data_IF_090913464518
#
_entry.id   IF_090913464518
#
_cell.length_a   1.000
_cell.length_b   1.000
_cell.length_c   1.000
_cell.angle_alpha   90.00
_cell.angle_beta   90.00
_cell.angle_gamma   90.00
#
_symmetry.space_group_name_H-M   'P 1'
#
loop_
_entity.id
_entity.type
_entity.pdbx_description
1 polymer ?
#
# COMPACT_ATOMS: atom_id res chain seq x y z
N UNK A 1 -12.69 -6.24 -3.33
CA UNK A 1 -12.12 -5.43 -1.64
C UNK A 1 -13.28 -4.63 -1.92
N UNK A 2 -13.31 -4.93 -0.74
CA UNK A 2 -14.78 -4.15 0.21
C UNK A 2 -13.73 -2.83 0.68
N UNK A 3 -14.54 -1.70 0.94
CA UNK A 3 -13.77 -0.02 0.78
C UNK A 3 -12.99 0.07 2.35
N UNK A 4 -11.82 0.72 2.46
CA UNK A 4 -11.03 0.66 3.72
C UNK A 4 -11.30 2.11 3.96
N UNK A 5 -11.44 1.81 5.56
CA UNK A 5 -11.58 3.50 6.62
C UNK A 5 -9.97 3.92 6.69
N UNK A 6 -9.78 5.17 6.05
CA UNK A 6 -8.63 5.44 6.98
C UNK A 6 -9.59 6.76 8.33
N UNK A 7 -8.71 6.10 9.36
CA UNK A 7 -8.69 6.80 11.03
C UNK A 7 -7.85 7.57 10.83
N UNK A 8 -7.92 8.66 11.83
CA UNK A 8 -6.60 9.70 11.95
C UNK A 8 -6.65 9.99 13.23
N UNK A 9 -5.94 9.55 13.99
CA UNK A 9 -5.94 9.83 15.34
C UNK A 9 -5.76 11.16 15.91
N UNK A 10 -5.98 11.61 17.15
CA UNK A 10 -5.61 13.36 16.77
C UNK A 10 -4.18 14.23 16.67
N UNK A 11 -4.55 15.50 16.14
CA UNK A 11 -3.64 15.95 15.95
C UNK A 11 -1.85 15.86 16.64
N UNK A 12 -0.68 15.54 16.19
CA UNK A 12 0.64 15.43 16.71
C UNK A 12 0.67 14.05 17.10
N UNK A 13 -0.36 13.27 17.17
CA UNK A 13 -0.04 11.49 17.64
C UNK A 13 1.20 10.98 16.46
N UNK A 14 1.03 11.40 14.88
CA UNK A 14 1.57 10.62 13.92
C UNK A 14 1.07 9.54 13.54
N UNK A 15 0.08 9.20 14.74
CA UNK A 15 -0.68 7.66 14.11
C UNK A 15 -1.25 7.76 13.34
N UNK A 16 -1.60 6.75 12.06
CA UNK A 16 -2.29 6.69 10.92
C UNK A 16 -2.99 5.21 11.47
N UNK A 17 -4.66 5.43 11.46
CA UNK A 17 -5.07 4.05 12.12
C UNK A 17 -6.14 3.81 10.57
N UNK A 18 -5.86 2.36 10.10
CA UNK A 18 -6.72 1.71 9.03
C UNK A 18 -7.51 0.32 8.93
N UNK A 19 -8.79 0.09 8.65
CA UNK A 19 -9.57 -1.12 8.97
C UNK A 19 -9.67 -1.66 7.35
N UNK A 20 -9.41 -2.12 7.07
CA UNK A 20 -9.10 -3.21 5.26
C UNK A 20 -9.35 -4.41 5.36
N UNK A 21 -10.22 -5.05 4.42
CA UNK A 21 -10.61 -6.33 4.09
C UNK A 21 -9.66 -6.69 2.47
N UNK A 22 -8.89 -7.40 2.65
CA UNK A 22 -7.99 -8.08 1.37
C UNK A 22 -8.72 -9.19 0.55
N UNK A 23 -9.17 -9.30 -0.22
CA UNK A 23 -10.18 -10.58 -0.47
C UNK A 23 -9.16 -11.83 -0.56
N UNK A 24 -9.98 -12.81 -0.14
CA UNK A 24 -9.54 -14.47 0.42
C UNK A 24 -8.35 -14.56 -1.46
N UNK A 25 -9.20 -14.49 -2.36
CA UNK A 25 -8.39 -14.76 -3.60
C UNK A 25 -7.11 -14.17 -3.76
N UNK A 26 -6.80 -12.85 -3.35
CA UNK A 26 -5.32 -12.38 -3.10
C UNK A 26 -4.43 -13.60 -3.04
N UNK A 27 -3.08 -13.62 -3.47
CA UNK A 27 -1.83 -13.40 -3.66
C UNK A 27 -1.03 -13.15 -2.72
N UNK A 28 -0.97 -12.04 -2.95
CA UNK A 28 -0.20 -11.19 -2.53
C UNK A 28 -0.62 -9.86 -1.97
N UNK A 29 -0.62 -8.87 -1.17
CA UNK A 29 -1.24 -7.69 -0.49
C UNK A 29 0.07 -6.99 -0.47
N UNK A 30 -0.59 -5.56 -0.28
CA UNK A 30 0.22 -4.28 0.12
C UNK A 30 -0.27 -3.34 0.44
N UNK A 31 -0.18 -2.53 1.54
CA UNK A 31 -0.50 -1.85 1.59
C UNK A 31 0.68 -0.54 1.34
N UNK A 32 0.39 0.40 0.39
CA UNK A 32 1.40 1.56 0.48
C UNK A 32 0.86 3.13 0.75
N UNK A 33 1.71 3.69 2.01
CA UNK A 33 1.64 5.13 1.98
C UNK A 33 2.44 5.76 1.43
N UNK A 34 2.39 7.04 0.97
CA UNK A 34 2.73 7.58 0.51
C UNK A 34 2.99 9.15 1.66
N UNK A 35 3.48 9.76 2.33
CA UNK A 35 4.21 10.41 3.07
C UNK A 35 5.19 11.73 1.87
N UNK A 36 4.30 12.96 1.90
CA UNK A 36 4.80 13.72 0.84
C UNK A 36 5.00 15.02 2.13
N UNK A 37 6.37 15.56 1.95
CA UNK A 37 6.00 17.22 2.75
C UNK A 37 5.63 17.84 2.20
N UNK A 38 4.90 19.17 3.12
CA UNK A 38 4.33 20.38 2.07
C UNK A 38 5.20 21.37 2.55
N UNK A 39 5.27 22.48 2.19
CA UNK A 39 6.13 23.45 2.66
C UNK A 39 7.72 23.52 1.81
N UNK A 40 8.57 24.88 1.92
CA UNK A 40 9.81 24.83 1.50
C UNK A 40 10.36 24.50 2.30
N UNK A 41 10.32 23.97 3.38
CA UNK A 41 11.55 23.61 4.19
C UNK A 41 12.44 22.39 3.74
N UNK A 42 13.64 22.27 4.05
CA UNK A 42 14.11 20.93 3.58
C UNK A 42 13.80 19.70 4.14
N UNK A 43 13.89 18.95 3.05
CA UNK A 43 13.33 17.56 3.16
C UNK A 43 13.46 16.63 5.08
N UNK A 44 12.59 16.36 6.08
CA UNK A 44 13.06 15.87 7.12
C UNK A 44 12.61 14.65 6.65
N UNK A 45 13.38 13.83 7.74
CA UNK A 45 13.56 12.54 7.07
C UNK A 45 12.38 12.00 8.76
N UNK A 46 11.79 10.97 8.30
CA UNK A 46 11.07 10.29 9.21
C UNK A 46 11.14 8.57 9.54
N UNK A 47 10.88 8.40 10.91
CA UNK A 47 11.24 6.98 11.58
C UNK A 47 9.90 6.47 11.11
N UNK A 48 9.83 5.67 10.26
CA UNK A 48 7.96 4.93 10.65
C UNK A 48 7.96 3.68 10.95
N UNK A 49 7.19 3.02 11.36
CA UNK A 49 6.88 1.62 11.83
C UNK A 49 5.41 1.56 11.89
N UNK A 50 5.15 0.28 11.67
CA UNK A 50 3.67 0.10 11.51
C UNK A 50 3.54 -1.29 12.47
N UNK A 51 2.34 -1.95 12.74
CA UNK A 51 1.98 -2.82 13.10
C UNK A 51 0.31 -3.41 12.47
N UNK A 52 0.16 -4.44 12.39
CA UNK A 52 -1.08 -4.85 11.68
C UNK A 52 -1.41 -6.34 12.56
N UNK A 53 -2.53 -5.53 12.86
CA UNK A 53 -3.45 -6.53 14.21
C UNK A 53 -2.79 -6.47 15.06
N UNK A 54 -1.71 -5.01 15.70
CA UNK A 54 -1.38 -5.49 16.97
C UNK A 54 -0.02 -5.67 16.93
N UNK A 55 0.20 -6.48 16.11
CA UNK A 55 1.81 -7.01 15.85
C UNK A 55 2.81 -6.50 14.99
N UNK A 56 4.27 -5.69 15.21
CA UNK A 56 4.79 -5.11 14.44
C UNK A 56 5.07 -5.93 13.04
N UNK A 57 5.21 -5.72 12.25
CA UNK A 57 5.67 -5.58 10.95
C UNK A 57 6.64 -4.78 10.46
N UNK A 58 7.03 -5.25 9.37
CA UNK A 58 8.32 -4.75 8.44
C UNK A 58 7.77 -3.50 7.73
N UNK A 59 8.52 -2.64 7.64
CA UNK A 59 8.21 -1.65 6.96
C UNK A 59 9.16 -1.46 5.68
N UNK A 60 8.91 -1.34 4.47
CA UNK A 60 10.13 -1.16 3.90
C UNK A 60 9.45 0.08 2.75
N UNK A 61 11.08 0.79 2.34
CA UNK A 61 10.50 1.84 1.48
C UNK A 61 11.14 1.58 0.42
N UNK A 62 10.80 2.67 -0.89
CA UNK A 62 11.35 2.67 -1.88
C UNK A 62 11.95 4.01 -2.03
N UNK A 63 12.78 3.75 -3.06
CA UNK A 63 13.40 5.11 -3.32
C UNK A 63 12.80 5.89 -4.12
N UNK A 64 12.98 7.28 -3.53
CA UNK A 64 12.10 8.48 -4.21
C UNK A 64 12.72 9.92 -4.19
N UNK A 65 13.13 10.38 -5.43
CA UNK A 65 13.69 11.76 -5.48
C UNK A 65 12.83 12.51 -4.91
N UNK A 66 12.93 14.02 -4.39
CA UNK A 66 12.79 15.21 -3.74
C UNK A 66 11.61 14.39 -2.41
N UNK A 67 10.89 15.50 -1.85
CA UNK A 67 10.64 15.11 -0.25
C UNK A 67 9.42 14.44 0.17
N UNK A 68 9.27 13.55 -0.99
CA UNK A 68 7.95 12.44 -0.85
C UNK A 68 8.47 10.99 -0.48
N UNK A 69 8.23 10.12 0.22
CA UNK A 69 9.11 8.66 0.43
C UNK A 69 7.71 7.55 0.19
N UNK A 70 7.73 6.44 -0.11
CA UNK A 70 6.49 5.81 -0.30
C UNK A 70 7.08 4.67 1.10
N UNK A 71 5.97 3.94 2.05
CA UNK A 71 6.53 3.19 2.86
C UNK A 71 4.94 2.43 2.26
N UNK A 72 5.95 0.55 3.14
CA UNK A 72 5.19 -0.40 2.29
C UNK A 72 4.99 -1.42 2.87
N UNK A 73 3.95 -1.80 3.78
CA UNK A 73 3.52 -2.97 4.64
C UNK A 73 2.81 -4.27 3.59
N UNK A 74 3.67 -5.18 3.87
CA UNK A 74 2.70 -6.61 3.43
C UNK A 74 1.80 -6.74 4.04
N UNK A 75 0.89 -7.32 3.77
CA UNK A 75 -0.65 -7.55 4.01
C UNK A 75 -0.78 -9.12 3.58
N UNK A 76 -1.70 -9.96 4.07
CA UNK A 76 -2.50 -11.00 4.12
C UNK A 76 -3.87 -10.80 3.16
N UNK A 77 -4.26 -11.84 2.67
CA UNK A 77 -5.91 -11.92 2.56
C UNK A 77 -6.50 -11.58 3.63
N UNK A 78 -7.65 -10.97 3.98
CA UNK A 78 -8.39 -11.22 5.10
C UNK A 78 -8.81 -9.98 5.54
N UNK A 79 -9.14 -9.59 7.14
CA UNK A 79 -9.57 -8.06 7.63
C UNK A 79 -8.69 -8.24 8.40
N UNK A 80 -8.15 -6.68 8.02
CA UNK A 80 -6.80 -6.25 9.01
C UNK A 80 -7.39 -4.96 9.64
N UNK A 81 -6.31 -4.27 10.52
CA UNK A 81 -6.30 -3.05 11.21
C UNK A 81 -4.80 -2.64 11.29
N UNK A 82 -4.39 -2.12 10.22
CA UNK A 82 -3.12 -1.45 10.39
C UNK A 82 -2.96 -0.19 11.12
N UNK A 83 -1.76 -0.38 11.73
CA UNK A 83 -1.90 1.22 12.83
C UNK A 83 -0.05 1.47 12.09
N UNK A 84 0.29 2.75 11.82
CA UNK A 84 1.38 3.26 11.37
C UNK A 84 1.65 4.42 12.38
N UNK A 85 3.03 4.31 12.84
CA UNK A 85 3.45 5.42 13.40
C UNK A 85 4.75 6.68 12.71
N UNK A 86 4.45 7.54 12.77
CA UNK A 86 5.71 8.22 11.82
C UNK A 86 5.73 9.18 12.74
N UNK A 87 7.00 9.34 13.30
CA UNK A 87 7.97 11.05 14.02
C UNK A 87 8.68 10.76 13.38
N UNK A 88 9.74 12.72 12.77
CA UNK A 88 10.92 12.90 13.14
C UNK A 88 12.08 12.42 13.33
N UNK A 89 13.25 12.04 12.87
CA UNK A 89 14.33 11.51 13.08
C UNK A 89 14.95 12.50 14.35
N UNK A 90 14.84 13.45 14.25
CA UNK A 90 15.09 14.73 15.11
C UNK A 90 14.00 15.12 16.26
N UNK A 91 14.53 15.20 17.41
CA UNK A 91 13.22 15.87 18.42
C UNK A 91 12.54 17.13 18.07
N UNK A 92 13.18 17.81 17.48
CA UNK A 92 13.37 19.55 17.31
C UNK A 92 12.63 19.67 16.07
N UNK A 93 12.40 18.68 15.17
CA UNK A 93 11.37 18.74 13.80
C UNK A 93 10.41 18.31 13.95
N UNK A 94 9.48 19.43 13.43
CA UNK A 94 8.22 19.13 13.08
C UNK A 94 7.68 18.97 11.36
N UNK A 95 7.05 17.89 11.32
CA UNK A 95 7.27 17.24 9.56
C UNK A 95 5.33 17.55 9.74
N UNK A 96 5.29 18.39 8.51
CA UNK A 96 3.82 18.35 8.07
C UNK A 96 3.68 18.23 6.37
N UNK A 97 2.97 17.54 6.02
CA UNK A 97 2.60 17.12 4.82
C UNK A 97 1.07 15.74 4.78
N UNK A 98 0.94 15.09 3.58
CA UNK A 98 -0.35 14.62 3.16
C UNK A 98 0.44 13.17 3.15
N UNK A 99 -0.28 12.47 3.81
CA UNK A 99 -0.32 10.76 3.79
C UNK A 99 -1.20 10.20 2.72
N UNK A 100 -0.76 9.38 1.69
CA UNK A 100 -2.08 8.87 0.74
C UNK A 100 -2.00 7.72 0.74
N UNK A 101 -2.69 6.94 1.17
CA UNK A 101 -2.75 5.09 1.40
C UNK A 101 -3.21 4.80 0.37
N UNK A 102 -2.71 3.48 -0.31
CA UNK A 102 -3.41 2.88 -1.53
C UNK A 102 -3.22 1.47 -0.69
N UNK A 103 -4.08 0.22 -1.37
CA UNK A 103 -4.00 -1.44 -0.86
C UNK A 103 -3.91 -1.62 -2.37
N UNK A 104 -3.14 -2.70 -2.68
CA UNK A 104 -2.16 -2.89 -3.81
C UNK A 104 -2.65 -4.66 -3.60
N UNK A 105 -3.24 -4.93 -4.13
CA UNK A 105 -3.12 -6.34 -4.22
C UNK A 105 -3.04 -7.28 -5.58
N UNK A 106 -2.55 -8.71 -5.57
CA UNK A 106 -2.69 -9.45 -7.41
C UNK A 106 -3.59 -10.50 -6.70
N UNK A 107 -4.59 -10.30 -7.71
CA UNK A 107 -5.69 -11.74 -7.13
C UNK A 107 -5.78 -12.57 -8.46
N UNK A 108 -6.15 -14.23 -8.11
CA UNK A 108 -6.41 -14.78 -9.07
C UNK A 108 -7.66 -14.92 -9.42
N UNK A 109 -7.79 -15.02 -10.40
CA UNK A 109 -9.50 -14.81 -11.16
C UNK A 109 -9.80 -16.45 -11.49
N UNK A 110 -10.68 -16.71 -10.85
CA UNK A 110 -11.00 -18.31 -11.01
C UNK A 110 -11.78 -18.41 -12.59
N UNK A 111 -11.00 -19.31 -13.43
CA UNK A 111 -11.02 -19.15 -14.88
C UNK A 111 -11.91 -20.78 -14.78
N UNK A 112 -12.52 -20.92 -15.91
CA UNK A 112 -12.79 -22.33 -16.14
C UNK A 112 -11.98 -22.08 -17.33
N UNK A 113 -11.31 -23.44 -17.90
CA UNK A 113 -10.92 -24.44 -18.67
C UNK A 113 -11.52 -23.96 -19.83
N UNK A 114 -11.94 -23.88 -21.36
CA UNK A 114 -12.63 -24.22 -22.01
C UNK A 114 -11.68 -24.68 -23.05
N UNK A 115 -11.62 -26.09 -22.95
CA UNK A 115 -10.71 -27.24 -24.42
C UNK A 115 -11.88 -27.38 -25.47
N UNK A 116 -11.19 -26.16 -26.70
CA UNK A 116 -12.19 -26.82 -27.74
C UNK A 116 -11.60 -28.12 -28.81
N UNK A 117 -11.66 -29.16 -28.67
CA UNK A 117 -10.62 -30.12 -29.81
C UNK A 117 -10.57 -29.89 -31.40
N UNK A 118 -9.87 -29.58 -31.81
CA UNK A 118 -9.71 -29.69 -32.76
C UNK A 118 -8.95 -30.28 -33.84
N UNK A 119 -9.58 -30.63 -34.96
CA UNK A 119 -9.25 -31.71 -35.86
C UNK A 119 -7.78 -31.75 -36.31
N UNK A 120 -7.69 -30.72 -36.71
CA UNK A 120 -6.45 -29.83 -37.53
C UNK A 120 -5.06 -29.02 -36.62
N UNK A 121 -4.40 -28.78 -36.58
CA UNK A 121 -3.38 -27.53 -35.57
C UNK A 121 -3.75 -26.57 -36.31
N UNK A 122 -4.39 -25.52 -35.41
CA UNK A 122 -4.45 -24.24 -36.39
C UNK A 122 -2.89 -23.78 -36.31
N UNK A 123 -2.96 -22.96 -37.56
CA UNK A 123 -1.51 -22.22 -38.01
C UNK A 123 -1.18 -21.72 -36.79
N UNK A 124 0.53 -21.52 -36.56
CA UNK A 124 0.86 -20.91 -36.06
C UNK A 124 0.53 -19.05 -35.71
N UNK A 125 0.01 -18.23 -34.89
CA UNK A 125 -0.22 -16.65 -35.06
C UNK A 125 0.77 -16.30 -33.58
N UNK A 126 1.36 -15.82 -33.84
CA UNK A 126 2.68 -14.48 -33.63
C UNK A 126 1.41 -13.67 -32.54
N UNK A 127 1.18 -13.98 -31.00
CA UNK A 127 0.26 -13.84 -30.26
C UNK A 127 1.29 -12.22 -29.46
N UNK A 128 0.59 -10.94 -29.35
CA UNK A 128 1.66 -9.91 -28.85
C UNK A 128 1.74 -10.71 -27.29
N UNK A 129 2.98 -10.14 -26.85
CA UNK A 129 3.94 -11.03 -25.53
C UNK A 129 2.69 -10.55 -24.50
N UNK A 130 2.40 -11.79 -23.68
CA UNK A 130 1.58 -11.55 -22.45
C UNK A 130 2.41 -10.85 -21.22
N UNK A 131 1.91 -9.65 -20.84
CA UNK A 131 2.30 -8.55 -20.16
C UNK A 131 2.20 -9.13 -18.38
N UNK A 132 1.24 -10.19 -18.54
CA UNK A 132 1.18 -10.77 -17.02
C UNK A 132 0.79 -12.44 -17.71
N UNK A 133 0.89 -13.18 -16.32
CA UNK A 133 0.42 -14.38 -16.32
C UNK A 133 -0.81 -14.71 -16.05
N UNK A 134 -1.69 -15.46 -17.18
CA UNK A 134 -3.15 -16.06 -17.39
C UNK A 134 -3.65 -16.24 -16.02
N UNK A 135 -4.68 -15.23 -15.89
CA UNK A 135 -5.95 -15.93 -14.65
C UNK A 135 -5.31 -14.80 -13.71
N UNK A 136 -4.08 -13.72 -13.66
CA UNK A 136 -3.96 -12.86 -12.37
C UNK A 136 -4.49 -11.40 -12.76
N UNK A 137 -5.15 -10.73 -12.17
CA UNK A 137 -5.22 -9.74 -11.73
C UNK A 137 -4.91 -8.82 -10.37
N UNK A 138 -4.07 -7.59 -11.09
CA UNK A 138 -3.43 -6.33 -10.33
C UNK A 138 -4.75 -5.19 -10.11
N UNK A 139 -4.74 -5.24 -8.69
CA UNK A 139 -5.55 -4.21 -8.12
C UNK A 139 -5.05 -3.18 -7.33
N UNK A 140 -4.96 -2.33 -8.09
CA UNK A 140 -4.57 -1.02 -7.62
C UNK A 140 -5.74 -0.12 -6.74
N UNK A 141 -5.92 -0.22 -5.35
CA UNK A 141 -7.02 0.92 -4.84
C UNK A 141 -6.28 1.67 -3.98
N UNK A 142 -7.03 2.67 -4.15
CA UNK A 142 -6.41 4.27 -3.13
C UNK A 142 -7.61 3.89 -2.28
N UNK A 143 -7.19 4.26 -1.07
CA UNK A 143 -8.42 4.29 0.23
C UNK A 143 -8.35 5.74 0.68
N UNK A 144 -7.52 6.57 0.65
CA UNK A 144 -7.70 8.00 1.22
C UNK A 144 -6.60 8.45 1.02
N UNK A 145 -7.01 10.08 1.68
CA UNK A 145 -5.81 10.55 1.62
C UNK A 145 -5.75 11.78 3.07
N UNK A 146 -4.81 12.10 3.98
CA UNK A 146 -5.32 13.00 5.19
C UNK A 146 -3.99 13.93 5.29
N UNK A 147 -4.13 15.30 5.84
CA UNK A 147 -3.02 16.01 6.37
C UNK A 147 -2.45 15.43 7.67
N UNK A 148 -1.24 15.59 7.67
CA UNK A 148 -0.53 14.94 8.83
C UNK A 148 0.53 16.10 9.30
N UNK A 149 0.12 16.20 10.67
CA UNK A 149 1.22 17.01 11.32
C UNK A 149 2.10 15.84 12.69
N UNK A 150 3.14 15.99 12.53
CA UNK A 150 3.57 14.80 13.42
C UNK A 150 4.83 15.75 14.35
N UNK A 151 5.24 15.59 15.38
CA UNK A 151 6.35 16.08 16.30
C UNK A 151 6.51 15.31 17.02
N UNK A 152 7.97 15.07 17.11
CA UNK A 152 8.43 13.59 18.51
C UNK A 152 8.53 14.57 19.93
N UNK A 153 7.53 13.69 20.33
CA UNK A 153 6.64 14.44 21.49
C UNK A 153 8.43 13.86 22.88
N UNK A 154 9.31 14.47 23.33
CA UNK A 154 10.03 14.58 24.42
C UNK A 154 10.18 13.61 25.38
#
# INVERSE_FOLDING_TARGET
>A
MKEGTLIVPPAGTGALELSFTVAENATEGLIAVLLAQSGPEKKIALNVSAQLDGLTVPVSTEYQEGKSQWYKVPVTPGKHTLRLFAAPEKDSLTWKGKATVWCIARQKQDSKLVELPLRQAPPERLLPPAVWPAGEVRRNVRIGEVQLTVQRGT
#
